data_IF_681496325449
#
_entry.id   IF_681496325449
#
_cell.length_a   1.000
_cell.length_b   1.000
_cell.length_c   1.000
_cell.angle_alpha   90.00
_cell.angle_beta   90.00
_cell.angle_gamma   90.00
#
_symmetry.space_group_name_H-M   'P 1'
#
loop_
_entity.id
_entity.type
_entity.pdbx_description
1 polymer ?
#
# COMPACT_ATOMS: atom_id res chain seq x y z
N UNK A 1 29.51 9.87 28.87
CA UNK A 1 28.44 10.14 27.78
C UNK A 1 28.05 8.91 27.00
N UNK A 2 26.58 8.21 27.45
CA UNK A 2 26.02 6.50 27.45
C UNK A 2 26.41 6.38 25.56
N UNK A 3 27.15 5.36 25.26
CA UNK A 3 27.71 4.91 23.86
C UNK A 3 26.44 3.68 23.63
N UNK A 4 25.49 4.29 23.90
CA UNK A 4 24.31 3.07 23.59
C UNK A 4 23.98 3.43 22.11
N UNK A 5 24.21 2.03 21.58
CA UNK A 5 24.28 2.12 19.72
C UNK A 5 23.02 1.91 19.23
N UNK A 6 22.27 3.21 18.40
CA UNK A 6 21.05 3.38 17.53
C UNK A 6 20.84 2.10 16.89
N UNK A 7 19.94 1.58 17.63
CA UNK A 7 18.72 0.26 16.39
C UNK A 7 17.82 0.92 15.32
N UNK A 8 18.06 0.41 14.00
CA UNK A 8 17.39 0.76 13.45
C UNK A 8 16.07 -0.17 12.58
N UNK A 9 14.66 0.13 12.79
CA UNK A 9 13.67 -0.60 12.05
C UNK A 9 13.43 -0.16 11.39
N UNK A 10 13.36 -0.39 9.54
CA UNK A 10 12.92 0.07 8.79
C UNK A 10 11.18 -0.12 8.65
N UNK A 11 10.24 0.82 9.06
CA UNK A 11 9.25 0.01 9.26
C UNK A 11 8.20 0.84 7.70
N UNK A 12 7.19 0.34 7.48
CA UNK A 12 7.03 0.36 6.50
C UNK A 12 5.61 1.44 5.65
N UNK A 13 5.77 1.75 4.53
CA UNK A 13 5.13 2.26 3.49
C UNK A 13 3.56 1.70 4.22
N UNK A 14 2.90 2.75 5.24
CA UNK A 14 1.10 2.90 5.41
C UNK A 14 0.76 3.24 4.26
N UNK A 15 -0.30 2.57 4.00
CA UNK A 15 -1.72 2.58 2.83
C UNK A 15 -2.56 3.40 4.16
N UNK A 16 -2.74 4.89 3.62
CA UNK A 16 -3.61 5.80 4.03
C UNK A 16 -4.53 6.16 3.69
N UNK A 17 -5.90 5.77 4.07
CA UNK A 17 -7.00 5.80 3.04
C UNK A 17 -8.54 6.67 4.21
N UNK A 18 -8.55 7.82 3.24
CA UNK A 18 -9.21 8.84 4.12
C UNK A 18 -11.08 8.60 3.05
N UNK A 19 -12.04 7.82 3.77
CA UNK A 19 -13.23 8.35 3.32
C UNK A 19 -13.89 9.25 2.93
N UNK A 20 -14.34 9.97 1.86
CA UNK A 20 -14.60 11.83 2.27
C UNK A 20 -16.19 11.86 1.59
N UNK A 21 -16.95 11.07 0.99
CA UNK A 21 -17.70 11.33 0.71
C UNK A 21 -19.13 11.26 1.90
N UNK A 22 -19.24 10.13 2.59
CA UNK A 22 -20.46 10.15 3.58
C UNK A 22 -19.99 10.33 5.04
N UNK A 23 -18.67 9.64 5.29
CA UNK A 23 -18.10 10.13 6.39
C UNK A 23 -16.73 10.20 6.24
N UNK A 24 -15.99 11.30 7.40
CA UNK A 24 -14.72 11.14 6.96
C UNK A 24 -13.48 10.46 7.91
N UNK A 25 -14.07 9.41 7.68
CA UNK A 25 -13.34 8.20 8.13
C UNK A 25 -11.69 7.92 7.78
N UNK A 26 -10.99 7.48 8.67
CA UNK A 26 -9.47 7.22 8.38
C UNK A 26 -9.03 6.27 8.85
N UNK A 27 -8.25 5.30 7.77
CA UNK A 27 -7.89 3.88 7.66
C UNK A 27 -6.38 4.13 7.29
N UNK A 28 -5.37 3.36 8.52
CA UNK A 28 -4.09 3.18 8.42
C UNK A 28 -3.82 2.39 8.65
N UNK A 29 -2.82 1.18 7.69
CA UNK A 29 -2.54 0.27 7.45
C UNK A 29 -1.05 -0.09 7.02
N UNK A 30 -0.40 -0.79 7.82
CA UNK A 30 1.05 -1.16 7.09
C UNK A 30 0.56 -2.14 6.53
N UNK A 31 1.77 -2.12 5.10
CA UNK A 31 2.04 -3.16 3.77
C UNK A 31 2.74 -4.24 3.08
N UNK A 32 4.10 -3.98 3.71
CA UNK A 32 5.00 -4.75 3.54
C UNK A 32 6.35 -4.82 4.54
N UNK A 33 6.19 -5.57 6.15
CA UNK A 33 7.56 -5.04 7.09
C UNK A 33 8.71 -5.70 7.03
N UNK A 34 9.74 -4.33 6.76
CA UNK A 34 11.50 -5.01 6.64
C UNK A 34 11.82 -4.49 8.43
N UNK A 35 11.80 -5.78 8.91
CA UNK A 35 12.96 -5.45 10.01
C UNK A 35 14.18 -5.56 10.21
N UNK A 36 15.03 -4.78 10.63
CA UNK A 36 16.40 -4.77 10.51
C UNK A 36 16.84 -5.03 12.10
N UNK A 37 18.24 -5.43 12.13
CA UNK A 37 18.59 -5.53 13.61
C UNK A 37 20.15 -4.82 13.27
N UNK A 38 20.31 -3.89 12.73
CA UNK A 38 21.58 -2.67 12.28
C UNK A 38 21.68 -1.83 13.06
N UNK A 39 22.41 -1.91 13.59
CA UNK A 39 23.27 -0.54 14.85
C UNK A 39 24.08 -0.15 14.42
N UNK A 40 23.89 1.79 15.03
CA UNK A 40 24.80 2.87 14.29
C UNK A 40 25.45 2.85 16.27
N UNK A 41 26.81 2.63 16.02
CA UNK A 41 27.72 3.09 17.00
C UNK A 41 28.01 4.47 17.49
N UNK A 42 27.70 5.59 18.20
CA UNK A 42 28.66 7.11 18.48
C UNK A 42 29.22 7.19 17.52
N UNK A 43 29.14 8.54 16.70
CA UNK A 43 30.46 8.99 16.04
C UNK A 43 30.58 8.21 14.93
N UNK A 44 29.36 7.36 13.89
CA UNK A 44 29.84 6.21 13.51
C UNK A 44 28.53 6.80 12.17
N UNK A 45 28.62 6.51 11.03
CA UNK A 45 27.42 6.70 9.88
C UNK A 45 27.61 4.90 9.02
N UNK A 46 26.04 4.68 9.21
CA UNK A 46 25.75 3.49 8.18
C UNK A 46 25.18 4.17 7.07
N UNK A 47 25.19 3.55 5.98
CA UNK A 47 24.52 4.00 4.41
C UNK A 47 24.01 2.20 4.47
N UNK A 48 23.00 2.00 4.32
CA UNK A 48 22.32 0.60 3.31
C UNK A 48 21.07 1.16 2.68
N UNK A 49 21.32 0.14 1.98
CA UNK A 49 19.75 -0.03 1.31
C UNK A 49 18.67 -0.99 1.31
N UNK A 50 17.70 -0.83 1.76
CA UNK A 50 16.49 -1.38 1.90
C UNK A 50 15.37 -1.67 1.11
N UNK A 51 14.87 -2.69 0.57
CA UNK A 51 13.66 -3.10 -0.40
C UNK A 51 12.44 -3.78 0.12
N UNK A 52 11.70 -2.63 0.18
CA UNK A 52 10.00 -3.03 0.46
C UNK A 52 9.43 -3.50 -0.84
N UNK A 53 8.17 -4.05 -0.30
CA UNK A 53 7.85 -4.86 -1.60
C UNK A 53 6.16 -5.03 -1.82
N UNK A 54 5.51 -3.72 -1.56
CA UNK A 54 3.95 -3.94 -0.77
C UNK A 54 3.16 -4.39 -1.79
N UNK A 55 2.72 -5.79 -1.75
CA UNK A 55 1.71 -6.70 -2.61
C UNK A 55 1.04 -7.12 -1.92
N UNK A 56 -0.25 -6.63 -2.92
CA UNK A 56 -1.79 -7.46 -1.80
C UNK A 56 -1.31 -9.23 -1.30
N UNK A 57 -0.85 -9.96 -2.16
CA UNK A 57 -0.48 -11.63 -1.69
C UNK A 57 -0.15 -11.32 -0.50
N UNK A 58 0.63 -10.60 0.40
CA UNK A 58 1.19 -10.65 2.08
C UNK A 58 0.26 -10.12 2.65
N UNK A 59 -1.13 -9.45 2.24
CA UNK A 59 -1.86 -8.73 2.79
C UNK A 59 -3.46 -9.09 3.00
N UNK A 60 -3.86 -9.86 2.40
CA UNK A 60 -5.06 -10.86 1.73
C UNK A 60 -6.08 -10.56 3.04
N UNK A 61 -5.32 -11.68 4.66
CA UNK A 61 -6.29 -11.23 5.77
C UNK A 61 -6.33 -9.73 6.45
N UNK A 62 -5.70 -8.91 5.80
CA UNK A 62 -5.70 -7.75 6.27
C UNK A 62 -6.95 -6.84 5.87
N UNK A 63 -8.15 -6.50 6.67
CA UNK A 63 -9.31 -5.56 6.72
C UNK A 63 -8.93 -3.78 6.62
N UNK A 64 -9.13 -3.09 6.19
CA UNK A 64 -9.28 -1.73 5.71
C UNK A 64 -8.44 -1.27 5.17
N UNK A 65 -8.09 -2.28 4.20
CA UNK A 65 -6.67 -1.71 3.23
C UNK A 65 -7.53 -1.43 2.13
N UNK A 66 -7.03 -0.68 0.80
CA UNK A 66 -7.84 -0.08 0.32
C UNK A 66 -7.58 -0.68 -1.00
N UNK A 67 -8.56 -1.30 -1.69
CA UNK A 67 -8.00 -2.37 -3.48
C UNK A 67 -8.87 -1.98 -4.03
N UNK A 68 -8.04 -2.10 -5.76
CA UNK A 68 -8.82 -1.53 -6.81
C UNK A 68 -9.85 -2.66 -7.20
N UNK A 69 -10.45 -3.36 -6.55
CA UNK A 69 -11.10 -4.48 -6.90
C UNK A 69 -11.69 -5.62 -5.84
N UNK A 70 -12.41 -6.73 -5.99
CA UNK A 70 -12.79 -7.51 -5.03
C UNK A 70 -11.66 -8.31 -4.36
N UNK A 71 -11.46 -8.53 -3.46
CA UNK A 71 -10.92 -9.57 -2.85
C UNK A 71 -10.91 -11.11 -3.39
N UNK A 72 -12.13 -11.29 -4.02
CA UNK A 72 -12.41 -12.53 -4.68
C UNK A 72 -11.40 -13.10 -6.04
N UNK A 73 -11.17 -11.53 -6.34
CA UNK A 73 -10.57 -11.46 -8.08
C UNK A 73 -9.13 -11.59 -8.13
N UNK A 74 -8.47 -12.54 -8.90
CA UNK A 74 -6.91 -13.03 -9.23
C UNK A 74 -6.23 -11.87 -9.23
N UNK A 75 -7.13 -10.49 -10.17
CA UNK A 75 -6.17 -9.45 -10.65
C UNK A 75 -6.48 -8.19 -9.63
N UNK A 76 -6.93 -8.32 -8.58
CA UNK A 76 -7.08 -7.65 -7.71
C UNK A 76 -5.84 -7.30 -7.06
N UNK A 77 -4.90 -5.78 -6.78
CA UNK A 77 -4.20 -5.40 -6.11
C UNK A 77 -4.21 -4.43 -4.99
N UNK A 78 -3.79 -3.68 -4.22
CA UNK A 78 -3.54 -2.16 -3.55
C UNK A 78 -3.92 -1.37 -4.41
N UNK A 79 -5.25 -0.44 -3.87
CA UNK A 79 -5.38 0.47 -4.47
C UNK A 79 -4.24 1.74 -5.35
N UNK A 80 -4.37 1.97 -5.84
CA UNK A 80 -3.02 3.08 -6.78
C UNK A 80 -3.79 4.76 -5.48
N UNK A 81 -2.30 5.23 -5.66
CA UNK A 81 -2.49 6.47 -4.75
C UNK A 81 -3.44 7.34 -5.81
N UNK A 82 -4.50 8.16 -4.92
CA UNK A 82 -5.45 9.00 -5.64
C UNK A 82 -4.26 10.41 -6.08
N UNK A 83 -4.53 11.15 -7.20
CA UNK A 83 -4.53 12.12 -7.84
C UNK A 83 -5.59 13.26 -7.96
N UNK A 84 -4.95 14.35 -6.51
CA UNK A 84 -6.11 15.00 -6.07
C UNK A 84 -5.64 16.39 -7.48
N UNK A 85 -6.95 17.05 -8.16
CA UNK A 85 -6.38 18.41 -8.73
C UNK A 85 -6.94 18.95 -8.14
N UNK A 86 -6.10 20.60 -7.83
CA UNK A 86 -7.02 21.72 -7.31
C UNK A 86 -7.81 22.04 -7.70
N UNK A 87 -8.88 22.15 -8.63
CA UNK A 87 -10.31 22.95 -9.48
C UNK A 87 -10.93 21.40 -8.56
N UNK A 88 -10.83 20.27 -8.53
CA UNK A 88 -11.50 19.46 -8.05
C UNK A 88 -11.41 19.17 -6.72
N UNK A 89 -12.61 19.36 -6.43
CA UNK A 89 -13.55 18.90 -4.50
C UNK A 89 -12.99 17.19 -4.38
N UNK A 90 -12.26 17.44 -3.23
CA UNK A 90 -11.33 15.82 -2.90
C UNK A 90 -12.61 15.05 -2.36
N UNK A 91 -14.08 15.31 -2.07
CA UNK A 91 -14.81 15.08 -1.53
C UNK A 91 -15.60 13.83 -2.72
N UNK A 92 -15.35 14.69 -3.73
CA UNK A 92 -15.84 13.82 -5.39
C UNK A 92 -15.41 12.65 -5.81
N UNK A 93 -14.11 12.35 -4.92
CA UNK A 93 -13.39 11.20 -5.23
C UNK A 93 -13.52 9.97 -4.62
N UNK A 94 -14.76 10.17 -3.36
CA UNK A 94 -15.11 8.88 -2.28
C UNK A 94 -14.20 8.70 -1.48
N UNK A 95 -13.01 8.07 -2.62
CA UNK A 95 -11.54 7.27 -1.34
C UNK A 95 -10.54 8.06 -1.73
N UNK A 96 -9.83 8.60 -0.82
CA UNK A 96 -8.75 9.03 -1.34
C UNK A 96 -7.63 8.08 -0.62
N UNK A 97 -6.81 7.25 -1.45
CA UNK A 97 -5.28 6.35 -1.14
C UNK A 97 -3.80 7.14 -0.93
N UNK A 98 -3.14 7.06 -0.85
CA UNK A 98 -2.26 7.64 -0.32
C UNK A 98 -0.67 6.27 0.69
N UNK A 99 0.32 6.45 -0.25
CA UNK A 99 1.39 5.30 0.65
C UNK A 99 2.27 6.43 1.24
N UNK A 100 3.34 5.95 2.15
CA UNK A 100 3.89 6.89 3.01
C UNK A 100 4.88 5.64 3.55
N UNK A 101 6.09 5.60 2.83
CA UNK A 101 7.38 5.05 3.34
C UNK A 101 7.55 5.64 5.19
N UNK A 102 7.86 5.06 6.20
CA UNK A 102 8.14 5.42 7.75
C UNK A 102 9.50 5.08 8.12
N UNK A 103 10.35 5.34 8.12
CA UNK A 103 11.59 4.98 8.88
C UNK A 103 11.66 5.38 10.36
N UNK A 104 12.12 3.89 11.33
CA UNK A 104 11.74 4.31 12.76
C UNK A 104 12.99 4.22 13.14
N UNK A 105 13.67 4.74 13.98
CA UNK A 105 15.04 4.97 14.54
C UNK A 105 14.35 4.96 16.04
N UNK A 106 15.13 3.57 16.40
CA UNK A 106 14.95 3.51 17.93
C UNK A 106 16.41 3.74 18.59
N UNK A 107 16.49 4.61 19.25
CA UNK A 107 17.66 4.97 20.08
C UNK A 107 17.34 4.49 21.53
N UNK A 108 17.80 4.51 22.11
CA UNK A 108 17.74 3.92 23.53
C UNK A 108 17.34 5.44 24.50
N UNK A 109 15.81 5.83 24.58
CA UNK A 109 15.47 6.88 24.92
C UNK A 109 14.55 8.02 24.08
N UNK A 110 14.90 7.76 22.62
CA UNK A 110 14.28 9.05 22.15
C UNK A 110 13.85 8.16 20.37
N UNK A 111 12.71 8.21 20.22
CA UNK A 111 12.10 7.51 18.51
C UNK A 111 11.96 8.47 17.88
N UNK A 112 12.13 8.67 16.69
CA UNK A 112 12.40 9.35 15.52
C UNK A 112 11.54 8.80 14.24
N UNK A 113 11.03 10.17 13.57
CA UNK A 113 10.00 9.45 12.45
C UNK A 113 10.34 10.26 11.58
N UNK A 114 10.99 9.90 9.89
CA UNK A 114 10.92 10.22 8.83
C UNK A 114 10.11 9.97 7.88
N UNK A 115 9.70 10.76 6.64
CA UNK A 115 9.08 10.70 5.26
C UNK A 115 10.04 11.02 4.34
N UNK A 116 10.02 10.24 3.23
CA UNK A 116 10.10 10.43 1.81
C UNK A 116 9.37 9.93 0.86
N UNK A 117 9.16 10.48 -0.38
CA UNK A 117 8.49 10.16 -1.42
C UNK A 117 8.58 10.53 -3.02
N UNK A 118 8.88 9.10 -3.97
CA UNK A 118 8.55 9.80 -5.50
C UNK A 118 8.59 8.85 -6.12
N UNK A 119 7.65 8.53 -6.80
CA UNK A 119 8.36 7.27 -8.49
C UNK A 119 7.27 7.73 -9.69
N UNK A 120 8.04 7.46 -11.01
CA UNK A 120 7.42 7.81 -12.22
C UNK A 120 7.17 6.04 -12.98
N UNK A 121 6.54 6.07 -13.44
CA UNK A 121 5.99 4.93 -14.52
C UNK A 121 5.93 5.49 -15.95
N UNK A 122 6.42 4.61 -16.98
CA UNK A 122 6.30 4.83 -18.60
C UNK A 122 5.69 3.17 -18.83
N UNK A 123 4.86 3.42 -19.75
CA UNK A 123 4.47 2.21 -20.46
C UNK A 123 3.85 2.89 -22.06
N UNK A 124 4.16 2.20 -23.11
CA UNK A 124 4.19 1.81 -24.60
C UNK A 124 4.00 0.48 -25.14
N UNK A 125 3.73 -0.14 -25.39
CA UNK A 125 3.23 -1.02 -26.80
C UNK A 125 1.67 -0.84 -27.45
N UNK A 126 1.39 -1.43 -28.70
CA UNK A 126 0.23 -1.89 -29.70
C UNK A 126 0.15 -2.92 -29.84
N UNK A 127 -0.82 -3.77 -29.80
CA UNK A 127 -1.14 -5.16 -30.32
C UNK A 127 -2.29 -5.45 -31.28
N UNK A 128 -2.17 -6.53 -31.26
CA UNK A 128 -3.84 -7.15 -32.35
C UNK A 128 -4.67 -7.50 -31.34
N UNK A 129 -5.72 -7.24 -31.69
CA UNK A 129 -7.35 -7.53 -30.54
C UNK A 129 -7.72 -9.16 -30.57
N UNK A 130 -7.52 -9.56 -29.55
CA UNK A 130 -8.37 -11.21 -29.12
C UNK A 130 -9.49 -10.44 -28.45
N UNK A 131 -10.47 -11.79 -28.06
CA UNK A 131 -11.64 -11.31 -27.63
C UNK A 131 -11.55 -12.71 -26.35
N UNK A 132 -11.82 -12.16 -25.38
CA UNK A 132 -11.94 -12.87 -23.78
C UNK A 132 -13.17 -12.51 -23.14
N UNK A 133 -13.22 -13.34 -22.21
CA UNK A 133 -14.69 -13.29 -21.66
C UNK A 133 -14.17 -12.12 -20.34
N UNK A 134 -15.79 -11.16 -20.48
CA UNK A 134 -15.46 -9.97 -19.52
C UNK A 134 -15.33 -10.28 -17.98
N UNK A 135 -15.91 -11.49 -17.15
CA UNK A 135 -15.79 -12.50 -16.30
C UNK A 135 -14.24 -12.51 -15.69
N UNK A 136 -14.04 -11.71 -14.57
CA UNK A 136 -12.67 -11.57 -14.45
C UNK A 136 -12.60 -13.47 -13.32
N UNK A 137 -11.35 -13.68 -13.53
CA UNK A 137 -10.71 -14.81 -12.87
C UNK A 137 -10.77 -14.83 -11.36
N UNK A 138 -11.49 -15.59 -10.66
CA UNK A 138 -11.35 -16.02 -9.52
C UNK A 138 -10.61 -16.60 -8.75
N UNK A 139 -9.70 -15.87 -7.41
CA UNK A 139 -8.69 -16.47 -6.61
C UNK A 139 -8.89 -17.84 -6.50
N UNK A 140 -7.94 -19.04 -6.85
CA UNK A 140 -8.73 -20.70 -6.32
C UNK A 140 -8.59 -21.09 -4.97
N UNK A 141 -9.75 -21.40 -5.09
CA UNK A 141 -10.03 -21.97 -3.44
C UNK A 141 -11.20 -21.01 -3.00
N UNK A 142 -11.89 -20.23 -3.50
CA UNK A 142 -13.20 -19.31 -3.67
C UNK A 142 -14.38 -19.26 -4.54
N UNK A 143 -15.12 -20.17 -3.91
CA UNK A 143 -16.55 -20.17 -4.44
C UNK A 143 -17.14 -19.26 -4.13
N UNK A 144 -17.71 -19.03 -6.29
CA UNK A 144 -18.22 -17.50 -6.21
C UNK A 144 -19.88 -17.87 -5.44
N UNK A 145 -20.21 -16.83 -4.94
CA UNK A 145 -21.27 -16.65 -3.79
C UNK A 145 -22.39 -17.29 -5.21
N UNK A 146 -23.73 -17.56 -4.76
CA UNK A 146 -24.84 -17.73 -6.05
C UNK A 146 -25.52 -16.75 -6.97
N UNK A 147 -24.87 -15.89 -6.42
CA UNK A 147 -26.00 -14.42 -7.08
C UNK A 147 -25.38 -13.22 -7.75
N UNK A 148 -24.61 -14.00 -8.84
CA UNK A 148 -23.48 -13.46 -9.92
C UNK A 148 -24.47 -14.40 -10.96
N UNK A 149 -25.89 -14.61 -11.28
CA UNK A 149 -26.53 -15.39 -12.25
C UNK A 149 -26.88 -13.83 -13.30
N UNK A 150 -26.66 -14.04 -14.51
CA UNK A 150 -26.69 -13.04 -15.55
C UNK A 150 -28.35 -13.19 -15.71
N UNK A 151 -28.61 -11.79 -15.28
CA UNK A 151 -30.08 -11.68 -15.63
C UNK A 151 -30.33 -11.56 -17.05
N UNK A 152 -30.95 -12.49 -17.47
CA UNK A 152 -31.04 -12.82 -18.95
C UNK A 152 -31.92 -11.36 -19.77
N UNK A 153 -31.66 -10.98 -20.58
CA UNK A 153 -31.83 -9.76 -21.73
C UNK A 153 -32.70 -10.38 -22.75
#
# INVERSE_FOLDING_TARGET
MSDKPLHMQVSLEKEVTNVVLYSNDKYVRAVALEESSDSVPSGTTLKKVYTLIPLLAANKERRGIALDGKLKHEDTNLASSSIVKEEVLKEVQGMLVSYKVVVRLNASGLQWRFHSGSCILNLTQSDDMVFEEFKRVYLKGIIPDDDESPTEA
#
